data_IF_248648435259
#
_entry.id   IF_248648435259
#
_cell.length_a   1.000
_cell.length_b   1.000
_cell.length_c   1.000
_cell.angle_alpha   90.00
_cell.angle_beta   90.00
_cell.angle_gamma   90.00
#
_symmetry.space_group_name_H-M   'P 1'
#
loop_
_entity.id
_entity.type
_entity.pdbx_description
1 polymer ?
#
# COMPACT_ATOMS: atom_id res chain seq x y z
N UNK A 1 9.18 40.06 -55.25
CA UNK A 1 8.92 38.71 -54.16
C UNK A 1 9.95 39.29 -52.91
N UNK A 2 9.23 40.24 -52.11
CA UNK A 2 10.17 39.92 -50.82
C UNK A 2 8.92 39.83 -49.65
N UNK A 3 8.88 38.52 -48.93
CA UNK A 3 7.42 38.53 -48.35
C UNK A 3 8.16 39.17 -46.91
N UNK A 4 7.37 40.04 -46.37
CA UNK A 4 7.19 40.24 -44.43
C UNK A 4 7.20 39.76 -44.12
N UNK A 5 7.61 38.84 -43.05
CA UNK A 5 7.17 37.75 -41.91
C UNK A 5 6.94 38.74 -40.75
N UNK A 6 5.67 38.82 -40.12
CA UNK A 6 5.30 39.11 -38.88
C UNK A 6 6.04 38.78 -37.78
N UNK A 7 6.71 39.35 -37.37
CA UNK A 7 7.23 38.74 -35.82
C UNK A 7 6.51 38.52 -34.50
N UNK A 8 5.86 36.71 -34.25
CA UNK A 8 5.23 36.42 -33.13
C UNK A 8 5.70 36.44 -32.31
N UNK A 9 5.51 37.48 -30.55
CA UNK A 9 6.19 37.38 -29.80
C UNK A 9 5.76 35.77 -28.97
N UNK A 10 6.81 35.26 -28.67
CA UNK A 10 6.80 33.67 -27.94
C UNK A 10 6.54 34.37 -26.33
N UNK A 11 5.47 33.39 -26.38
CA UNK A 11 5.12 33.69 -24.43
C UNK A 11 5.77 32.81 -23.85
N UNK A 12 6.53 33.00 -22.85
CA UNK A 12 6.99 31.61 -22.12
C UNK A 12 6.38 31.57 -21.40
N UNK A 13 5.62 29.98 -21.68
CA UNK A 13 4.91 29.56 -20.80
C UNK A 13 6.08 28.75 -19.84
N UNK A 14 6.18 28.92 -17.99
CA UNK A 14 6.62 28.37 -17.17
C UNK A 14 6.71 26.60 -17.07
N UNK A 15 7.52 26.06 -17.71
CA UNK A 15 7.70 24.76 -16.82
C UNK A 15 7.17 24.05 -15.63
N UNK A 16 5.89 23.61 -14.95
CA UNK A 16 6.17 22.87 -13.84
C UNK A 16 7.12 21.63 -13.66
N UNK A 17 8.16 22.33 -13.25
CA UNK A 17 9.26 20.56 -12.96
C UNK A 17 8.74 20.00 -11.92
N UNK A 18 7.31 19.46 -12.40
CA UNK A 18 7.28 17.91 -11.56
C UNK A 18 8.19 16.69 -12.26
N UNK A 19 9.36 15.93 -11.38
CA UNK A 19 9.82 15.18 -12.35
C UNK A 19 9.18 14.14 -13.02
N UNK A 20 8.94 13.81 -14.15
CA UNK A 20 7.84 12.51 -14.35
C UNK A 20 7.74 11.43 -14.07
N UNK A 21 6.55 11.40 -13.82
CA UNK A 21 6.55 10.39 -12.96
C UNK A 21 5.86 9.10 -13.85
N UNK A 22 6.71 7.72 -13.87
CA UNK A 22 6.94 7.06 -14.59
C UNK A 22 5.53 5.78 -13.70
N UNK A 23 4.51 5.22 -14.13
CA UNK A 23 3.18 4.90 -13.97
C UNK A 23 3.35 3.61 -14.25
N UNK A 24 3.75 2.47 -13.41
CA UNK A 24 3.59 1.01 -14.08
C UNK A 24 2.64 0.78 -14.31
N UNK A 25 2.86 -0.38 -15.05
CA UNK A 25 2.16 -1.39 -15.87
C UNK A 25 1.74 -2.82 -15.53
N UNK A 26 0.90 -3.62 -16.26
CA UNK A 26 0.74 -5.01 -15.72
C UNK A 26 1.14 -5.77 -16.81
N UNK A 27 1.91 -6.81 -16.38
CA UNK A 27 2.39 -7.62 -17.61
C UNK A 27 1.94 -8.02 -18.88
N UNK A 28 0.26 -8.50 -18.03
CA UNK A 28 -0.43 -9.17 -18.67
C UNK A 28 -0.94 -8.67 -20.10
N UNK A 29 -0.91 -6.95 -19.99
CA UNK A 29 -1.23 -6.03 -20.68
C UNK A 29 -0.59 -6.90 -22.46
N UNK A 30 0.83 -6.66 -22.28
CA UNK A 30 1.47 -7.84 -23.27
C UNK A 30 0.65 -8.74 -24.09
N UNK A 31 0.01 -9.42 -23.19
CA UNK A 31 -1.15 -10.61 -24.17
C UNK A 31 -2.49 -9.87 -24.69
N UNK A 32 -2.82 -8.72 -24.21
CA UNK A 32 -3.71 -8.33 -24.62
C UNK A 32 -4.57 -7.25 -23.64
N UNK A 33 -5.69 -7.28 -24.40
CA UNK A 33 -7.24 -6.22 -23.33
C UNK A 33 -7.82 -7.56 -22.83
N UNK A 34 -8.57 -6.95 -21.65
CA UNK A 34 -9.76 -7.81 -21.65
C UNK A 34 -11.33 -7.67 -21.92
N UNK A 35 -12.27 -7.91 -22.83
CA UNK A 35 -13.20 -7.81 -23.09
C UNK A 35 -14.34 -7.02 -22.46
N UNK A 36 -15.03 -5.94 -22.82
CA UNK A 36 -15.84 -5.37 -22.26
C UNK A 36 -16.78 -5.73 -21.37
N UNK A 37 -17.40 -5.66 -20.16
CA UNK A 37 -18.46 -6.35 -19.47
C UNK A 37 -17.82 -7.81 -18.98
N UNK A 38 -16.18 -7.72 -18.77
CA UNK A 38 -15.37 -8.45 -18.57
C UNK A 38 -14.77 -8.67 -17.32
N UNK A 39 -13.75 -9.23 -16.80
CA UNK A 39 -12.84 -8.79 -15.72
C UNK A 39 -11.82 -9.77 -15.85
N UNK A 40 -10.29 -9.29 -16.08
CA UNK A 40 -9.24 -10.01 -15.90
C UNK A 40 -9.00 -10.92 -15.01
N UNK A 41 -9.22 -12.26 -14.88
CA UNK A 41 -8.51 -13.01 -13.72
C UNK A 41 -7.52 -13.57 -13.90
N UNK A 42 -6.93 -13.93 -12.85
CA UNK A 42 -5.35 -14.87 -13.05
C UNK A 42 -6.02 -16.17 -12.30
N UNK A 43 -5.31 -16.62 -13.28
CA UNK A 43 -5.68 -18.51 -13.64
C UNK A 43 -4.80 -18.92 -12.34
N UNK A 44 -5.28 -19.36 -10.97
CA UNK A 44 -5.16 -20.05 -10.00
C UNK A 44 -4.46 -21.46 -9.88
N UNK A 45 -3.49 -21.94 -9.80
CA UNK A 45 -3.31 -23.21 -9.82
C UNK A 45 -3.50 -23.97 -8.43
N UNK A 46 -4.47 -24.60 -8.76
CA UNK A 46 -5.17 -26.17 -7.45
C UNK A 46 -3.85 -25.99 -5.94
N UNK A 47 -2.53 -26.32 -6.48
CA UNK A 47 -1.74 -26.81 -5.43
C UNK A 47 -1.06 -25.03 -4.91
N UNK A 48 -1.70 -24.28 -5.11
CA UNK A 48 -1.50 -22.92 -4.30
C UNK A 48 -2.23 -22.06 -3.75
N UNK A 49 -3.40 -22.89 -3.27
CA UNK A 49 -4.20 -22.35 -1.89
C UNK A 49 -4.05 -22.75 -0.58
N UNK A 50 -2.71 -22.53 -0.21
CA UNK A 50 -2.06 -22.53 0.90
C UNK A 50 -2.04 -21.06 1.49
N UNK A 51 -2.37 -20.88 2.61
CA UNK A 51 -2.34 -19.38 3.04
C UNK A 51 -2.87 -18.31 2.34
N UNK A 52 -3.70 -17.81 2.04
CA UNK A 52 -4.33 -16.75 1.07
C UNK A 52 -4.90 -16.08 1.80
N UNK A 53 -5.08 -16.23 3.59
CA UNK A 53 -5.25 -14.97 4.38
C UNK A 53 -4.03 -14.34 5.25
N UNK A 54 -3.78 -13.03 5.92
CA UNK A 54 -3.18 -12.46 6.58
C UNK A 54 -3.53 -13.50 8.20
N UNK A 55 -2.39 -14.13 8.63
CA UNK A 55 -2.32 -14.51 10.04
C UNK A 55 -3.27 -13.50 11.08
N UNK A 56 -4.12 -13.89 11.84
CA UNK A 56 -4.79 -13.29 12.89
C UNK A 56 -4.19 -12.24 13.29
N UNK A 57 -4.46 -10.86 13.96
CA UNK A 57 -4.12 -10.47 14.39
C UNK A 57 -4.38 -10.28 16.32
N UNK A 58 -3.17 -11.07 16.88
CA UNK A 58 -3.23 -11.07 18.38
C UNK A 58 -3.59 -9.78 19.07
N UNK A 59 -3.93 -9.50 19.59
CA UNK A 59 -4.44 -8.70 21.12
C UNK A 59 -3.26 -8.92 22.29
N UNK A 60 -1.93 -8.39 22.02
CA UNK A 60 -1.50 -8.81 22.90
C UNK A 60 -1.88 -7.59 24.58
N UNK A 61 -2.00 -7.51 25.60
CA UNK A 61 -2.05 -6.69 26.46
C UNK A 61 -0.89 -6.27 26.90
N UNK A 62 -0.18 -5.41 26.83
CA UNK A 62 1.30 -5.36 27.81
C UNK A 62 0.62 -5.12 28.66
N UNK A 63 1.40 -5.72 29.61
CA UNK A 63 0.85 -5.61 31.24
C UNK A 63 2.25 -4.25 32.10
N UNK A 64 2.87 -4.18 31.22
CA UNK A 64 3.80 -2.95 31.84
C UNK A 64 3.50 -1.49 30.86
N UNK A 65 2.80 -0.69 32.04
CA UNK A 65 2.95 0.72 32.37
C UNK A 65 1.32 1.02 32.70
N UNK A 66 1.60 1.73 34.03
CA UNK A 66 0.29 2.43 34.80
C UNK A 66 0.67 3.73 34.12
N UNK A 67 -0.65 3.92 33.96
CA UNK A 67 -1.12 5.63 33.44
C UNK A 67 -1.22 6.20 31.64
N UNK A 68 -2.14 5.63 31.00
CA UNK A 68 -2.82 6.25 29.69
C UNK A 68 -2.40 4.20 28.95
N UNK A 69 -3.29 3.72 29.22
CA UNK A 69 -3.48 2.03 28.10
C UNK A 69 -3.56 2.93 26.95
N UNK A 70 -2.66 3.00 26.35
CA UNK A 70 -1.85 2.89 24.45
C UNK A 70 -2.25 1.20 24.21
N UNK A 71 -3.10 0.63 23.73
CA UNK A 71 -3.43 -0.41 23.08
C UNK A 71 -2.57 -0.49 21.74
N UNK A 72 -1.15 -0.57 21.88
CA UNK A 72 -0.82 -1.13 20.45
C UNK A 72 -0.87 -2.36 19.97
N UNK A 73 -1.71 -2.28 18.88
CA UNK A 73 -2.40 -3.92 18.46
C UNK A 73 -0.57 -4.92 18.07
N UNK A 74 -0.04 -4.89 18.90
CA UNK A 74 1.09 -6.28 18.36
C UNK A 74 0.79 -7.25 17.36
N UNK A 75 0.89 -6.82 15.99
CA UNK A 75 0.92 -8.17 15.31
C UNK A 75 1.62 -9.06 15.12
N UNK A 76 1.55 -10.43 16.35
CA UNK A 76 2.07 -11.50 16.33
C UNK A 76 3.10 -11.77 15.25
N UNK A 77 4.07 -11.97 14.55
CA UNK A 77 4.50 -12.54 13.63
C UNK A 77 4.53 -11.23 12.54
N UNK A 78 4.17 -10.31 12.39
CA UNK A 78 4.65 -8.81 11.44
C UNK A 78 5.01 -7.92 12.12
N UNK A 79 5.54 -7.45 11.26
CA UNK A 79 6.76 -6.02 11.36
C UNK A 79 5.94 -5.14 10.79
N UNK A 80 5.54 -3.80 11.20
CA UNK A 80 5.19 -3.22 10.50
C UNK A 80 6.19 -1.55 10.13
N UNK A 81 6.37 -1.05 9.16
CA UNK A 81 6.54 0.30 9.11
C UNK A 81 5.60 1.42 8.38
N UNK A 82 5.12 1.89 9.23
CA UNK A 82 3.74 3.05 8.35
C UNK A 82 4.07 4.53 9.05
N UNK A 83 3.51 5.11 8.39
CA UNK A 83 3.15 6.49 8.89
C UNK A 83 1.48 6.77 9.18
N UNK A 84 0.83 6.96 10.22
CA UNK A 84 -0.59 6.97 10.02
C UNK A 84 -0.99 8.01 10.36
N UNK A 85 -2.29 8.30 10.28
CA UNK A 85 -3.36 9.38 11.02
C UNK A 85 -4.24 9.02 11.66
N UNK A 86 -4.44 9.51 12.66
CA UNK A 86 -5.93 8.52 13.67
C UNK A 86 -6.80 9.83 14.82
N UNK A 87 -7.83 9.68 14.63
CA UNK A 87 -9.12 10.36 15.53
C UNK A 87 -9.96 11.11 14.77
N UNK A 88 -9.86 10.85 13.45
CA UNK A 88 -11.33 11.49 13.01
C UNK A 88 -11.70 10.83 11.63
N UNK A 89 -13.05 11.11 11.53
CA UNK A 89 -14.01 10.57 10.62
C UNK A 89 -13.10 10.44 9.17
N UNK A 90 -12.45 9.43 8.43
CA UNK A 90 -11.94 9.20 7.30
C UNK A 90 -13.02 8.58 6.29
N UNK A 91 -13.10 9.36 5.38
CA UNK A 91 -13.71 8.50 3.77
C UNK A 91 -13.14 8.17 3.09
N UNK A 92 -11.96 7.84 2.86
CA UNK A 92 -11.18 7.83 2.09
C UNK A 92 -9.20 8.19 2.34
N UNK A 93 -8.39 7.34 1.62
CA UNK A 93 -7.13 7.91 1.62
C UNK A 93 -6.19 7.32 0.10
N UNK A 94 -5.54 8.23 -0.11
CA UNK A 94 -4.32 8.41 -1.39
C UNK A 94 -3.22 8.28 -1.12
N UNK A 95 -1.99 7.46 -1.80
CA UNK A 95 -0.67 7.62 -1.91
C UNK A 95 -0.34 7.37 -2.95
N UNK A 96 0.53 7.83 -3.53
CA UNK A 96 1.84 7.17 -4.35
C UNK A 96 2.64 6.22 -3.78
N UNK A 97 2.61 5.14 -4.27
CA UNK A 97 3.54 4.16 -3.77
C UNK A 97 4.68 3.64 -4.59
N UNK A 98 6.06 3.75 -4.36
CA UNK A 98 6.75 3.73 -5.00
C UNK A 98 7.25 2.01 -4.87
N UNK A 99 7.21 1.25 -5.92
CA UNK A 99 7.47 0.11 -6.61
C UNK A 99 8.51 -0.52 -6.27
N UNK A 100 9.03 -1.64 -5.46
CA UNK A 100 10.02 -2.58 -5.29
C UNK A 100 9.91 -3.96 -6.02
N UNK A 101 10.88 -4.86 -5.49
CA UNK A 101 10.64 -6.03 -5.49
C UNK A 101 11.68 -6.72 -4.79
N UNK A 102 11.05 -6.51 -3.28
CA UNK A 102 12.08 -6.94 -2.34
C UNK A 102 12.41 -8.45 -1.97
N UNK A 103 13.18 -9.21 -2.00
CA UNK A 103 13.75 -10.38 -1.14
C UNK A 103 12.98 -10.26 -0.34
N UNK A 104 11.94 -12.12 -0.80
CA UNK A 104 11.32 -12.20 0.56
C UNK A 104 11.91 -13.74 0.84
N UNK A 105 12.52 -14.24 1.99
CA UNK A 105 13.08 -15.18 2.50
C UNK A 105 12.78 -16.71 2.44
N UNK A 106 11.70 -16.61 2.85
CA UNK A 106 10.49 -18.37 3.08
C UNK A 106 9.48 -18.14 1.93
N UNK A 107 8.74 -18.95 1.47
CA UNK A 107 7.77 -19.35 0.70
C UNK A 107 6.28 -18.77 1.65
N UNK A 108 6.16 -19.25 2.68
CA UNK A 108 5.20 -18.25 3.64
C UNK A 108 5.44 -17.39 3.93
N UNK A 109 6.69 -16.31 3.79
CA UNK A 109 6.27 -15.37 4.18
C UNK A 109 5.93 -13.96 3.20
N UNK A 110 5.77 -12.95 3.45
CA UNK A 110 5.41 -11.99 2.63
C UNK A 110 5.76 -10.61 2.92
N UNK A 111 6.00 -9.86 1.50
CA UNK A 111 6.15 -7.82 1.91
C UNK A 111 4.91 -7.38 1.32
N UNK A 112 4.54 -6.03 1.98
CA UNK A 112 3.78 -5.39 1.34
C UNK A 112 4.07 -4.06 1.56
N UNK A 113 3.42 -2.91 0.18
CA UNK A 113 3.07 -1.56 0.66
C UNK A 113 1.91 -1.12 -0.06
N UNK A 114 1.24 -0.40 1.15
CA UNK A 114 -0.02 -0.44 0.98
C UNK A 114 -0.55 0.99 1.26
N UNK A 115 -1.60 1.65 1.36
CA UNK A 115 -2.41 2.15 2.01
C UNK A 115 -3.41 1.23 2.20
N UNK A 116 -3.93 1.74 4.21
CA UNK A 116 -5.18 1.05 5.12
C UNK A 116 -5.95 2.00 5.46
N UNK A 117 -7.31 1.57 5.63
CA UNK A 117 -8.12 2.49 6.24
C UNK A 117 -8.89 1.67 7.40
N UNK A 118 -8.66 2.09 8.63
CA UNK A 118 -8.91 0.64 9.44
C UNK A 118 -10.21 1.52 10.60
N UNK A 119 -10.91 0.33 11.26
CA UNK A 119 -11.70 1.07 12.31
C UNK A 119 -11.60 -0.35 12.97
N UNK A 120 -10.92 0.03 13.93
CA UNK A 120 -10.88 -1.24 15.45
C UNK A 120 -10.04 -2.23 14.60
N UNK A 121 -10.46 -3.44 14.33
CA UNK A 121 -10.04 -4.92 13.57
C UNK A 121 -10.85 -4.79 12.11
N UNK A 122 -11.29 -4.07 11.65
CA UNK A 122 -11.69 -3.56 10.39
C UNK A 122 -10.61 -3.19 9.66
N UNK A 123 -10.49 -3.19 8.57
CA UNK A 123 -9.85 -2.90 7.86
C UNK A 123 -9.71 -2.79 6.05
N UNK A 124 -10.13 -1.96 5.17
CA UNK A 124 -9.27 -2.40 4.02
C UNK A 124 -7.75 -1.78 3.44
N UNK A 125 -7.46 -2.27 2.73
CA UNK A 125 -5.89 -2.36 2.10
C UNK A 125 -5.74 -2.45 0.81
N UNK A 126 -4.94 -1.76 0.04
CA UNK A 126 -3.87 -2.16 -1.18
C UNK A 126 -3.18 -1.61 -1.51
N UNK A 127 -2.05 -2.15 -2.72
CA UNK A 127 -1.07 -1.63 -2.99
C UNK A 127 -0.49 -2.51 -3.43
N UNK A 128 0.89 -3.40 -3.32
CA UNK A 128 1.97 -4.37 -4.19
C UNK A 128 2.16 -5.18 -3.29
N UNK A 129 2.57 -6.85 -3.36
CA UNK A 129 2.96 -7.27 -2.29
C UNK A 129 4.01 -8.56 -3.05
N UNK A 130 4.75 -8.66 -2.50
CA UNK A 130 5.65 -10.34 -2.98
C UNK A 130 5.36 -11.04 -2.03
N UNK A 131 4.13 -11.79 -2.24
CA UNK A 131 3.98 -12.88 -1.21
C UNK A 131 3.74 -14.83 -1.97
N UNK A 132 4.61 -15.61 -1.92
CA UNK A 132 4.91 -16.67 -2.85
C UNK A 132 4.32 -17.48 -2.25
N UNK A 133 3.07 -17.46 -1.36
CA UNK A 133 2.56 -18.29 -0.53
C UNK A 133 0.39 -18.19 -1.40
N UNK A 134 0.74 -17.05 -1.60
CA UNK A 134 -0.82 -16.49 -2.53
C UNK A 134 -0.09 -16.60 -4.13
N UNK A 135 0.57 -16.11 -4.61
CA UNK A 135 1.13 -15.71 -5.92
C UNK A 135 1.83 -16.94 -6.73
N UNK A 136 2.62 -17.96 -5.88
CA UNK A 136 3.21 -19.06 -6.28
C UNK A 136 4.64 -18.47 -7.69
N UNK A 137 4.67 -16.71 -7.17
CA UNK A 137 6.55 -16.57 -7.06
C UNK A 137 6.34 -15.51 -6.39
N UNK A 138 7.68 -14.66 -6.71
CA UNK A 138 8.22 -13.71 -5.73
C UNK A 138 8.32 -12.56 -6.73
N UNK A 139 7.37 -12.67 -7.96
CA UNK A 139 7.15 -10.95 -8.24
C UNK A 139 6.10 -10.12 -7.34
N UNK A 140 6.63 -9.04 -7.67
CA UNK A 140 5.49 -7.72 -7.03
C UNK A 140 5.03 -7.58 -7.89
N UNK A 141 3.18 -7.69 -6.91
CA UNK A 141 1.94 -7.86 -7.70
C UNK A 141 1.22 -7.08 -6.98
N UNK A 142 0.11 -6.01 -7.77
CA UNK A 142 -1.22 -5.64 -7.18
C UNK A 142 -1.74 -6.40 -6.14
N UNK A 143 -2.50 -5.99 -5.07
CA UNK A 143 -3.15 -6.40 -4.58
C UNK A 143 -4.47 -5.88 -3.58
N UNK A 144 -5.73 -6.53 -3.64
CA UNK A 144 -6.41 -5.61 -2.43
C UNK A 144 -6.49 -6.78 -1.10
N UNK A 145 -6.73 -6.43 0.23
CA UNK A 145 -7.39 -7.01 1.40
C UNK A 145 -8.19 -6.37 2.03
N UNK A 146 -9.26 -6.65 2.95
CA UNK A 146 -10.49 -6.39 3.59
C UNK A 146 -10.07 -7.82 4.76
N UNK A 147 -10.20 -7.19 5.73
CA UNK A 147 -10.83 -7.72 7.24
C UNK A 147 -12.40 -7.32 7.94
N UNK A 148 -12.73 -8.13 8.21
CA UNK A 148 -13.85 -7.77 9.40
C UNK A 148 -13.78 -7.59 11.40
N UNK A 149 -12.74 -8.95 10.88
CA UNK A 149 -11.95 -9.60 12.03
C UNK A 149 -11.16 -9.10 12.49
N UNK A 150 -9.68 -8.39 12.04
CA UNK A 150 -8.74 -8.38 12.41
C UNK A 150 -8.00 -10.41 12.02
N UNK A 151 -8.87 -10.60 10.35
CA UNK A 151 -7.62 -11.60 9.66
C UNK A 151 -7.96 -12.98 10.57
N UNK A 152 -8.88 -12.86 11.70
CA UNK A 152 -9.58 -14.22 12.29
C UNK A 152 -10.22 -15.26 11.57
N UNK A 153 -11.21 -14.52 10.91
CA UNK A 153 -12.35 -15.78 10.20
C UNK A 153 -12.58 -14.79 8.97
N UNK A 154 -12.50 -13.69 8.51
CA UNK A 154 -12.71 -12.89 7.12
C UNK A 154 -11.40 -12.75 6.89
N UNK A 155 -11.34 -12.08 4.91
CA UNK A 155 -10.01 -11.36 4.68
C UNK A 155 -9.38 -12.71 4.30
N UNK A 156 -9.23 -12.59 2.72
CA UNK A 156 -8.07 -13.46 2.08
C UNK A 156 -7.30 -12.34 0.71
N UNK A 157 -6.28 -12.54 -0.02
CA UNK A 157 -6.04 -11.38 -1.01
C UNK A 157 -6.60 -11.48 -1.96
N UNK A 158 -6.77 -10.67 -2.56
CA UNK A 158 -7.49 -10.72 -4.30
C UNK A 158 -8.79 -11.34 -4.32
N UNK A 159 -9.34 -11.87 -5.28
CA UNK A 159 -10.37 -12.67 -5.93
C UNK A 159 -10.00 -14.06 -4.83
N UNK A 160 -9.33 -14.68 -3.82
CA UNK A 160 -9.34 -15.98 -3.30
C UNK A 160 -10.53 -16.23 -2.45
N UNK A 161 -11.50 -15.31 -2.00
CA UNK A 161 -12.46 -15.58 -1.31
C UNK A 161 -13.60 -14.41 -1.84
N UNK A 162 -14.78 -14.76 -1.11
CA UNK A 162 -15.73 -13.49 -1.39
C UNK A 162 -15.55 -12.79 -0.57
N UNK A 163 -15.76 -11.24 -1.05
CA UNK A 163 -15.84 -10.34 -0.62
C UNK A 163 -15.00 -9.12 -1.36
N UNK A 164 -14.40 -8.81 -2.15
CA UNK A 164 -14.24 -7.89 -3.18
C UNK A 164 -14.97 -7.73 -4.54
N UNK A 165 -15.86 -6.99 -5.35
CA UNK A 165 -16.49 -7.02 -6.51
C UNK A 165 -15.19 -6.18 -7.79
N UNK A 166 -14.60 -6.72 -8.81
CA UNK A 166 -13.89 -6.76 -9.40
C UNK A 166 -14.82 -5.62 -10.33
N UNK A 167 -14.68 -4.78 -11.12
CA UNK A 167 -15.62 -4.25 -12.45
C UNK A 167 -14.58 -3.77 -13.56
N UNK A 168 -13.55 -3.36 -13.10
CA UNK A 168 -12.70 -3.30 -14.12
C UNK A 168 -11.98 -3.99 -15.33
N UNK A 169 -12.11 -3.71 -16.62
CA UNK A 169 -11.54 -5.10 -17.35
C UNK A 169 -9.67 -4.15 -17.74
N UNK A 170 -9.35 -3.38 -17.13
CA UNK A 170 -8.04 -2.84 -17.73
C UNK A 170 -7.17 -3.12 -16.41
N UNK A 171 -7.23 -3.13 -15.51
CA UNK A 171 -6.85 -3.80 -14.31
C UNK A 171 -6.94 -5.11 -13.93
N UNK A 172 -5.92 -5.91 -13.86
CA UNK A 172 -5.95 -7.26 -12.71
C UNK A 172 -5.40 -7.43 -11.59
N UNK A 173 -6.75 -7.93 -10.45
CA UNK A 173 -5.95 -8.54 -8.92
C UNK A 173 -5.15 -9.58 -9.05
N UNK A 174 -3.97 -9.71 -8.58
CA UNK A 174 -2.67 -10.35 -8.10
C UNK A 174 -1.92 -10.55 -9.44
N UNK A 175 -2.03 -9.58 -10.52
CA UNK A 175 -1.16 -9.25 -11.99
C UNK A 175 0.13 -8.58 -11.26
N UNK A 176 1.46 -9.17 -12.02
CA UNK A 176 2.59 -8.76 -11.89
C UNK A 176 2.81 -7.44 -12.19
N UNK A 177 3.83 -6.42 -11.48
CA UNK A 177 3.71 -4.93 -11.64
C UNK A 177 4.87 -4.72 -12.57
N UNK A 178 4.76 -4.42 -13.31
CA UNK A 178 6.26 -3.82 -14.22
C UNK A 178 6.22 -2.62 -15.18
N UNK A 179 7.06 -1.78 -14.91
CA UNK A 179 8.51 -1.33 -14.21
C UNK A 179 8.41 -1.50 -13.22
N UNK A 180 9.79 -2.00 -12.36
CA UNK A 180 10.01 -1.90 -10.54
C UNK A 180 11.17 -0.80 -10.63
N UNK A 181 10.83 0.10 -9.75
CA UNK A 181 12.00 0.56 -9.22
C UNK A 181 13.47 -0.10 -8.76
N UNK A 182 14.40 0.90 -9.06
CA UNK A 182 16.26 0.11 -8.97
C UNK A 182 16.55 1.72 -8.54
N UNK A 183 17.59 1.12 -7.06
CA UNK A 183 18.45 2.42 -6.96
C UNK A 183 18.68 2.86 -7.44
N UNK A 184 19.49 2.56 -8.89
CA UNK A 184 20.55 3.71 -9.97
C UNK A 184 19.57 4.05 -10.58
N UNK A 185 18.27 3.51 -10.85
CA UNK A 185 17.32 3.93 -11.68
C UNK A 185 16.60 4.66 -12.00
N UNK A 186 15.59 4.99 -12.69
CA UNK A 186 14.25 5.97 -12.82
C UNK A 186 12.98 5.08 -11.29
N UNK A 187 12.41 6.09 -10.49
CA UNK A 187 11.83 5.38 -9.66
C UNK A 187 10.38 5.12 -10.43
N UNK A 188 9.54 4.64 -10.21
CA UNK A 188 8.59 3.35 -10.35
C UNK A 188 7.37 3.62 -9.50
N UNK A 189 5.85 3.83 -9.89
CA UNK A 189 5.08 4.07 -8.53
C UNK A 189 3.67 3.94 -9.54
N UNK A 190 2.73 3.40 -8.18
CA UNK A 190 1.55 3.28 -8.08
C UNK A 190 0.83 4.33 -7.32
N UNK A 191 -0.36 4.83 -7.66
CA UNK A 191 -1.29 5.20 -6.91
C UNK A 191 -2.39 4.71 -6.68
N UNK A 192 -3.03 4.59 -5.29
CA UNK A 192 -3.66 3.81 -4.56
C UNK A 192 -4.35 4.91 -4.21
N UNK A 193 -6.29 5.08 -4.41
CA UNK A 193 -7.33 5.56 -3.89
C UNK A 193 -8.21 4.84 -3.42
N UNK A 194 -8.15 4.84 -1.94
CA UNK A 194 -9.71 4.03 -1.36
C UNK A 194 -10.46 5.04 -0.85
N UNK A 195 -11.87 4.69 -1.27
CA UNK A 195 -12.90 5.81 -0.91
C UNK A 195 -14.20 5.49 -0.56
N UNK A 196 -14.65 5.63 0.25
CA UNK A 196 -16.25 5.03 0.31
C UNK A 196 -17.10 6.18 -0.29
N UNK A 197 -18.04 5.42 -1.71
CA UNK A 197 -18.79 6.31 -2.07
C UNK A 197 -20.05 6.91 -1.24
N UNK A 198 -20.60 8.01 -1.27
CA UNK A 198 -21.71 8.31 -0.20
C UNK A 198 -22.86 7.96 -1.03
N UNK A 199 -23.09 7.33 -2.05
CA UNK A 199 -24.35 7.04 -2.68
C UNK A 199 -24.65 5.34 -2.21
N UNK A 200 -23.86 4.56 -2.30
CA UNK A 200 -23.56 3.46 -2.35
C UNK A 200 -23.12 3.11 -1.10
N UNK A 201 -22.30 3.31 -0.46
CA UNK A 201 -21.43 3.08 1.31
C UNK A 201 -20.61 2.09 1.09
N UNK A 202 -20.78 1.58 -0.27
CA UNK A 202 -18.92 1.13 -0.74
C UNK A 202 -17.47 1.46 -0.77
N UNK A 203 -17.47 0.75 0.19
CA UNK A 203 -15.53 0.78 -0.08
C UNK A 203 -14.90 1.05 -1.53
N UNK A 204 -14.41 1.77 -2.61
CA UNK A 204 -14.27 1.58 -3.75
C UNK A 204 -12.44 1.40 -3.76
N UNK A 205 -11.71 1.22 -5.06
CA UNK A 205 -10.21 0.93 -5.13
C UNK A 205 -10.15 1.83 -6.19
N UNK A 206 -9.54 2.96 -6.46
CA UNK A 206 -8.94 3.13 -7.66
C UNK A 206 -7.56 3.13 -8.05
N UNK A 207 -6.96 2.64 -8.91
CA UNK A 207 -5.42 2.89 -9.31
C UNK A 207 -5.61 4.00 -10.60
N UNK A 208 -4.17 4.40 -10.33
CA UNK A 208 -4.03 5.58 -11.07
C UNK A 208 -4.88 6.70 -10.16
N UNK A 209 -5.12 7.67 -11.65
CA UNK A 209 -5.79 9.01 -11.44
C UNK A 209 -7.31 8.43 -11.64
N UNK A 210 -7.84 7.53 -12.42
CA UNK A 210 -8.93 6.89 -13.23
C UNK A 210 -9.51 5.97 -13.22
N UNK A 211 -8.51 4.78 -12.66
CA UNK A 211 -9.42 3.61 -12.76
C UNK A 211 -10.01 2.84 -11.68
N UNK A 212 -11.34 3.27 -11.68
CA UNK A 212 -12.22 1.98 -10.46
C UNK A 212 -11.63 0.80 -10.78
N UNK A 213 -10.60 0.19 -10.20
CA UNK A 213 -10.60 -1.25 -10.07
C UNK A 213 -12.06 -2.22 -9.29
N UNK A 214 -12.52 -2.21 -8.77
CA UNK A 214 -13.94 -2.78 -7.94
C UNK A 214 -14.06 -1.76 -6.46
N UNK A 215 -14.99 -2.58 -5.74
CA UNK A 215 -15.11 -2.27 -4.21
C UNK A 215 -15.11 -3.29 -3.56
N UNK A 216 -15.28 -2.99 -2.05
CA UNK A 216 -15.89 -4.01 -1.07
C UNK A 216 -17.32 -3.01 -0.76
N UNK A 217 -18.21 -4.07 -0.96
CA UNK A 217 -19.32 -4.32 0.07
C UNK A 217 -19.54 -3.61 1.21
N UNK A 218 -20.25 -2.46 1.71
CA UNK A 218 -20.17 -1.97 2.93
C UNK A 218 -20.92 -3.01 4.18
N UNK A 219 -21.38 -3.75 3.43
CA UNK A 219 -22.29 -5.08 4.53
C UNK A 219 -21.51 -5.92 5.09
N UNK A 220 -20.10 -5.71 4.52
CA UNK A 220 -18.78 -6.73 5.14
C UNK A 220 -18.98 -5.99 6.56
N UNK A 221 -18.74 -5.25 6.96
CA UNK A 221 -18.52 -3.78 7.80
C UNK A 221 -19.30 -3.61 9.01
N UNK A 222 -19.02 -3.43 10.28
CA UNK A 222 -19.66 -3.45 11.36
C UNK A 222 -19.13 -1.51 11.36
N UNK A 223 -18.08 -1.18 11.85
CA UNK A 223 -17.63 0.09 12.03
C UNK A 223 -17.36 0.59 11.12
N UNK A 224 -16.49 0.28 10.15
CA UNK A 224 -15.71 0.67 9.22
C UNK A 224 -17.07 0.87 7.97
N UNK A 225 -18.13 0.45 8.42
CA UNK A 225 -19.48 0.71 6.97
C UNK A 225 -19.59 2.29 7.25
N UNK A 226 -19.49 2.95 8.65
CA UNK A 226 -19.50 4.23 8.71
C UNK A 226 -18.29 5.03 8.08
N UNK A 227 -17.50 5.18 8.50
CA UNK A 227 -16.15 5.40 7.94
C UNK A 227 -14.73 4.81 9.12
N UNK A 228 -13.35 5.02 8.32
CA UNK A 228 -12.63 4.93 8.51
C UNK A 228 -12.28 5.74 10.06
N UNK A 229 -11.19 5.48 10.97
CA UNK A 229 -10.47 6.20 12.15
C UNK A 229 -9.34 6.70 12.08
N UNK A 230 -8.90 5.32 11.70
CA UNK A 230 -7.34 4.91 11.45
C UNK A 230 -6.98 5.39 9.73
N UNK A 231 -5.78 6.16 9.32
CA UNK A 231 -5.61 5.62 7.62
C UNK A 231 -3.85 5.42 8.10
N UNK A 232 -3.16 4.56 7.31
CA UNK A 232 -1.57 3.93 7.42
C UNK A 232 -1.13 3.87 5.88
N UNK A 233 -0.12 4.38 5.36
CA UNK A 233 0.48 4.13 4.59
C UNK A 233 2.39 3.90 5.06
N UNK A 234 2.65 2.63 3.94
CA UNK A 234 4.23 1.95 4.41
C UNK A 234 3.75 0.31 4.58
N UNK A 235 4.69 0.01 5.04
CA UNK A 235 4.81 -1.61 4.57
C UNK A 235 4.52 -2.40 5.73
N UNK A 236 4.56 -3.53 5.38
CA UNK A 236 4.16 -4.44 6.31
C UNK A 236 4.86 -5.97 5.64
N UNK A 237 5.57 -6.75 6.83
CA UNK A 237 6.04 -7.92 6.65
C UNK A 237 5.67 -8.96 7.26
N UNK A 238 5.39 -9.99 6.79
CA UNK A 238 5.06 -10.99 7.58
C UNK A 238 6.09 -12.40 8.00
N UNK A 239 6.49 -12.68 9.15
CA UNK A 239 7.05 -14.32 9.41
C UNK A 239 7.34 -14.48 10.45
N UNK A 240 7.19 -15.87 10.78
CA UNK A 240 7.09 -16.73 12.18
C UNK A 240 8.26 -16.39 12.29
N UNK A 241 9.22 -15.60 12.32
CA UNK A 241 10.39 -15.42 13.03
C UNK A 241 10.45 -13.85 13.57
N UNK A 242 9.89 -13.15 13.28
CA UNK A 242 9.32 -11.85 13.67
C UNK A 242 9.58 -11.79 15.27
N UNK A 243 10.77 -10.98 15.84
CA UNK A 243 10.68 -11.54 17.40
C UNK A 243 11.61 -12.43 17.94
N UNK A 244 12.16 -12.97 16.84
CA UNK A 244 13.02 -14.48 17.18
C UNK A 244 14.92 -14.05 16.54
N UNK A 245 15.65 -14.83 16.98
CA UNK A 245 16.65 -14.53 16.75
C UNK A 245 17.52 -15.83 16.10
N UNK A 246 17.96 -16.06 14.77
CA UNK A 246 18.07 -14.91 14.25
C UNK A 246 16.64 -14.37 13.34
N UNK A 247 16.41 -13.08 13.05
CA UNK A 247 15.45 -12.40 12.58
C UNK A 247 15.56 -12.82 11.02
N UNK A 248 13.91 -12.89 11.07
CA UNK A 248 13.50 -12.98 9.44
C UNK A 248 14.97 -12.17 8.28
N UNK A 249 15.22 -12.91 7.31
CA UNK A 249 15.53 -11.37 6.18
C UNK A 249 15.15 -11.45 5.32
N UNK A 250 13.52 -11.17 5.14
CA UNK A 250 12.93 -10.89 4.24
C UNK A 250 12.85 -9.34 4.66
N UNK A 251 13.17 -9.07 3.27
CA UNK A 251 13.15 -6.99 2.91
C UNK A 251 11.78 -6.01 3.35
N UNK A 252 11.55 -5.31 3.64
CA UNK A 252 10.56 -4.12 3.41
C UNK A 252 10.86 -3.21 2.63
N UNK A 253 10.03 -2.75 1.57
CA UNK A 253 10.60 -1.39 0.60
C UNK A 253 11.45 -2.17 -0.53
N UNK A 254 12.34 -1.53 -0.40
CA UNK A 254 13.14 -1.96 -1.25
C UNK A 254 14.53 -2.80 -0.29
N UNK A 255 14.58 -3.15 1.17
CA UNK A 255 15.83 -3.56 1.50
C UNK A 255 16.51 -3.10 2.59
N UNK A 256 16.73 -1.57 2.17
CA UNK A 256 17.17 -0.36 2.59
C UNK A 256 16.68 0.46 3.73
N UNK A 257 17.15 0.99 4.56
CA UNK A 257 16.46 1.45 5.69
C UNK A 257 16.18 3.02 5.13
N UNK A 258 15.69 3.94 6.02
CA UNK A 258 14.37 4.83 5.14
C UNK A 258 15.80 6.09 5.21
N UNK A 259 16.47 6.73 4.35
CA UNK A 259 16.76 7.47 3.65
C UNK A 259 16.27 8.48 2.54
N UNK A 260 16.38 9.71 3.32
CA UNK A 260 15.12 10.90 1.94
C UNK A 260 16.33 11.66 1.26
N UNK A 261 17.89 11.46 1.64
CA UNK A 261 19.12 11.90 0.77
C UNK A 261 19.00 10.76 -0.72
N UNK A 262 19.15 9.82 -0.40
CA UNK A 262 19.07 8.38 -1.88
C UNK A 262 17.87 8.43 -2.14
N UNK A 263 16.72 8.27 -1.19
CA UNK A 263 15.60 8.37 -1.81
C UNK A 263 15.91 6.39 -2.16
N UNK A 264 16.09 5.68 -2.06
CA UNK A 264 16.15 4.41 -2.43
C UNK A 264 15.80 3.56 -1.52
N UNK A 265 14.84 3.87 -0.45
CA UNK A 265 14.35 3.19 0.60
C UNK A 265 12.82 2.64 -0.07
N UNK A 266 12.16 2.18 0.26
CA UNK A 266 10.61 2.53 0.17
C UNK A 266 9.78 3.80 0.31
N UNK A 267 9.24 4.11 -0.33
CA UNK A 267 8.52 5.41 0.10
C UNK A 267 7.17 5.69 -0.36
N UNK A 268 6.11 6.69 0.38
CA UNK A 268 4.91 6.96 -0.19
C UNK A 268 4.39 8.46 -0.16
N UNK A 269 4.19 8.79 -1.20
CA UNK A 269 3.64 10.66 -1.61
C UNK A 269 3.02 10.76 -1.80
N UNK A 270 2.51 11.99 -2.25
CA UNK A 270 1.46 12.40 -2.38
C UNK A 270 0.36 12.24 -1.57
N UNK A 271 0.49 11.87 -0.15
CA UNK A 271 -0.48 11.10 0.82
C UNK A 271 -1.35 12.46 1.13
N UNK A 272 -2.62 11.72 1.18
CA UNK A 272 -4.28 12.53 1.00
C UNK A 272 -5.25 11.53 2.10
N UNK A 273 -5.91 12.27 2.62
CA UNK A 273 -6.92 11.87 3.58
C UNK A 273 -8.03 12.71 2.84
N UNK A 274 -9.57 12.10 2.75
CA UNK A 274 -10.47 12.15 2.70
C UNK A 274 -11.56 12.26 3.35
N UNK A 275 -11.57 13.94 3.94
CA UNK A 275 -12.20 13.87 5.38
C UNK A 275 -14.65 14.14 4.77
N UNK A 276 -15.08 14.13 5.89
CA UNK A 276 -16.51 14.49 5.36
C UNK A 276 -16.76 15.55 4.75
N UNK A 277 -16.26 16.45 4.39
CA UNK A 277 -16.36 17.93 3.57
C UNK A 277 -15.91 16.98 1.56
N UNK A 278 -15.99 15.81 2.03
CA UNK A 278 -15.56 15.08 0.61
C UNK A 278 -13.94 15.67 -0.41
N UNK A 279 -13.43 16.32 0.84
CA UNK A 279 -12.18 17.19 0.03
C UNK A 279 -10.81 16.32 0.40
N UNK A 280 -10.19 15.85 -0.90
CA UNK A 280 -8.92 15.76 -0.38
C UNK A 280 -7.72 16.27 0.34
N UNK A 281 -7.64 16.45 1.45
CA UNK A 281 -6.26 16.60 2.31
C UNK A 281 -4.97 16.30 2.52
N UNK A 282 -4.47 17.15 2.71
CA UNK A 282 -3.23 16.68 2.91
C UNK A 282 -3.70 16.27 5.14
N UNK A 283 -2.97 14.79 4.94
CA UNK A 283 -3.51 14.54 7.04
C UNK A 283 -2.69 15.77 7.65
N UNK A 284 -3.25 16.07 8.75
CA UNK A 284 -2.88 17.09 9.87
C UNK A 284 -1.98 16.57 11.07
N UNK A 285 -2.77 15.59 11.23
CA UNK A 285 -1.82 14.88 12.16
C UNK A 285 -1.13 13.37 12.15
N UNK A 286 -0.07 13.44 12.00
CA UNK A 286 0.70 12.19 11.20
C UNK A 286 1.57 11.35 12.19
N UNK A 287 1.80 10.56 12.54
CA UNK A 287 2.77 9.99 13.33
C UNK A 287 3.75 8.79 12.62
N UNK A 288 4.44 8.77 12.76
CA UNK A 288 5.96 7.48 11.94
C UNK A 288 5.98 6.33 13.35
N UNK A 289 5.69 4.94 12.93
CA UNK A 289 5.92 3.87 13.69
C UNK A 289 6.02 2.63 13.17
N UNK A 290 6.96 2.45 13.74
CA UNK A 290 7.82 0.80 13.32
C UNK A 290 7.88 -0.13 14.49
N UNK A 291 7.37 -1.39 14.56
CA UNK A 291 7.29 -2.51 15.35
C UNK A 291 9.06 -2.88 16.40
N UNK A 292 9.69 -2.88 15.06
CA UNK A 292 11.00 -3.20 15.35
C UNK A 292 11.99 -2.45 14.08
N UNK A 293 12.35 -1.18 14.95
CA UNK A 293 12.63 -0.39 14.82
C UNK A 293 14.25 -0.31 14.07
N UNK A 294 14.85 -1.58 14.79
CA UNK A 294 16.46 -1.73 13.97
C UNK A 294 16.41 -2.83 12.85
N UNK A 295 14.84 -3.52 12.63
CA UNK A 295 15.04 -4.11 11.78
C UNK A 295 14.39 -3.87 10.60
N UNK A 296 13.27 -2.61 10.85
CA UNK A 296 12.71 -2.06 10.00
C UNK A 296 12.29 -0.79 10.30
N UNK A 297 12.54 0.50 9.78
CA UNK A 297 12.31 1.63 10.08
C UNK A 297 11.85 2.85 9.18
N UNK A 298 11.10 3.95 10.09
CA UNK A 298 9.90 5.13 9.30
C UNK A 298 11.40 6.81 9.74
N UNK A 299 10.88 7.16 8.03
CA UNK A 299 11.37 8.55 8.07
C UNK A 299 10.64 10.00 7.34
N UNK A 300 9.60 10.54 7.88
CA UNK A 300 8.88 10.99 7.30
C UNK A 300 9.22 12.73 7.42
N UNK A 301 9.22 13.36 6.26
CA UNK A 301 9.47 14.87 6.26
C UNK A 301 8.08 15.24 5.82
N UNK A 302 8.10 16.69 6.41
CA UNK A 302 6.89 17.51 6.16
C UNK A 302 7.36 18.82 6.13
N UNK A 303 8.47 18.99 6.71
CA UNK A 303 9.58 20.23 6.85
C UNK A 303 10.37 21.04 5.93
N UNK A 304 10.26 22.06 5.15
CA UNK A 304 10.62 22.65 3.98
C UNK A 304 10.61 21.82 2.78
N UNK A 305 9.58 21.10 2.18
CA UNK A 305 9.40 20.42 1.01
C UNK A 305 7.51 21.08 0.75
N UNK A 306 7.44 20.78 -0.51
CA UNK A 306 6.00 21.55 -1.10
C UNK A 306 4.97 20.42 -0.44
N UNK A 307 5.27 18.85 -1.00
CA UNK A 307 4.54 18.03 -0.79
C UNK A 307 5.39 17.17 0.83
N UNK A 308 4.56 16.00 1.73
CA UNK A 308 5.86 15.58 2.79
C UNK A 308 5.57 14.32 2.17
N UNK A 309 6.61 13.45 2.44
CA UNK A 309 7.41 12.54 2.00
C UNK A 309 7.85 11.60 3.15
N UNK A 310 6.86 10.19 2.77
CA UNK A 310 7.19 9.08 3.75
C UNK A 310 7.95 8.22 3.57
N UNK A 311 9.06 7.77 4.06
CA UNK A 311 9.75 6.87 3.98
C UNK A 311 9.97 5.32 4.44
N UNK A 312 9.71 4.11 4.49
CA UNK A 312 10.36 2.91 5.21
C UNK A 312 11.06 2.14 4.45
N UNK A 313 11.59 1.59 5.42
CA UNK A 313 12.24 -0.06 4.74
C UNK A 313 12.96 -0.73 5.70
N UNK A 314 13.65 -1.77 5.53
CA UNK A 314 14.76 -2.62 6.00
C UNK A 314 15.26 -3.60 5.46
N UNK A 315 16.34 -4.24 5.88
CA UNK A 315 16.28 -5.93 5.77
C UNK A 315 16.27 -6.68 6.19
N UNK A 316 15.31 -6.19 7.28
CA UNK A 316 14.89 -7.47 7.78
C UNK A 316 16.25 -7.61 9.02
N UNK A 317 17.00 -8.32 8.54
CA UNK A 317 18.24 -9.02 9.61
C UNK A 317 18.96 -8.28 8.98
N UNK A 318 19.78 -7.98 10.77
CA UNK A 318 21.34 -7.03 9.86
C UNK A 318 22.45 -7.19 11.86
N UNK A 319 23.38 -6.51 11.78
CA UNK A 319 23.77 -6.60 13.41
C UNK A 319 23.03 -6.12 14.22
N UNK A 320 22.59 -5.30 14.50
CA UNK A 320 21.22 -4.81 15.58
C UNK A 320 20.30 -5.32 15.07
N UNK A 321 19.99 -6.02 14.40
CA UNK A 321 18.53 -6.98 14.58
C UNK A 321 19.09 -8.37 13.97
N UNK A 322 19.51 -9.28 14.77
CA UNK A 322 20.71 -10.37 14.34
C UNK A 322 19.85 -11.73 13.91
#
# INVERSE_FOLDING_TARGET
MKMEKSASKEVFVGRNKGSPVTITSQIWHKSGNCPKGTIPIRRIKKNNISNVRKKAISLQFDKQFNESKKVYLLQTNHSLAFLHTEGYAYLGAKGDIQVWNPKVESDDEYSTSQVALKNGLQGVESGWAVNPSVYGDRQTRLFVYWTADGSEKTGCFDLTCPGFVQTSNEIALGAAIYPISNPTGLPYQIIMYIHKDPNTGNWWVQYGERINIGYWPQDLFGMLRAHANIVQWGGEVYSSRVGTNPHTSTEMGSGQFPDWVSGESGSVKRMRVLGNNLVLKFPEWVNGYSDEYNCYNVYYIHDYVEDPEFFYGGPGKNPMCP
#
